data_IF_073383824513
#
_entry.id   IF_073383824513
#
_cell.length_a   1.000
_cell.length_b   1.000
_cell.length_c   1.000
_cell.angle_alpha   90.00
_cell.angle_beta   90.00
_cell.angle_gamma   90.00
#
_symmetry.space_group_name_H-M   'P 1'
#
loop_
_entity.id
_entity.type
_entity.pdbx_description
1 polymer ?
#
# COMPACT_ATOMS: atom_id res chain seq x y z
N UNK A 1 5.18 -12.33 24.23
CA UNK A 1 4.42 -12.59 25.15
C UNK A 1 3.27 -13.64 24.80
N UNK A 2 3.11 -14.59 25.56
CA UNK A 2 2.36 -15.65 24.60
C UNK A 2 0.84 -14.90 25.88
N UNK A 3 -0.51 -14.98 24.49
CA UNK A 3 -1.87 -14.64 24.93
C UNK A 3 -2.65 -16.34 24.77
N UNK A 4 -2.21 -17.04 23.67
CA UNK A 4 -3.05 -18.14 23.52
C UNK A 4 -2.30 -19.59 23.52
N UNK A 5 -2.81 -20.55 23.80
CA UNK A 5 -2.01 -21.74 23.95
C UNK A 5 -1.97 -22.90 22.05
N UNK A 6 -3.70 -22.37 22.10
CA UNK A 6 -3.67 -22.67 20.22
C UNK A 6 -3.24 -21.65 19.70
N UNK A 7 -3.32 -22.21 18.07
CA UNK A 7 -2.73 -21.21 16.98
C UNK A 7 -4.39 -20.10 17.15
N UNK A 8 -3.78 -19.21 16.71
CA UNK A 8 -5.07 -17.68 16.44
C UNK A 8 -5.12 -18.07 15.05
N UNK A 9 -6.25 -17.30 14.36
CA UNK A 9 -6.35 -16.78 13.50
C UNK A 9 -5.43 -15.78 12.88
N UNK A 10 -4.90 -15.55 11.85
CA UNK A 10 -3.81 -14.76 11.29
C UNK A 10 -4.33 -13.15 11.52
N UNK A 11 -5.15 -13.10 11.14
CA UNK A 11 -5.64 -11.28 11.33
C UNK A 11 -5.75 -11.10 12.70
N UNK A 12 -6.19 -11.91 13.43
CA UNK A 12 -6.32 -11.83 14.98
C UNK A 12 -4.94 -11.80 15.93
N UNK A 13 -3.89 -12.70 15.28
CA UNK A 13 -2.56 -12.66 15.84
C UNK A 13 -1.61 -11.39 15.33
N UNK A 14 -1.78 -10.87 13.87
CA UNK A 14 -1.33 -9.74 13.94
C UNK A 14 -2.24 -8.86 14.48
N UNK A 15 -2.97 -8.40 14.94
CA UNK A 15 -3.84 -7.50 15.47
C UNK A 15 -3.46 -7.35 16.90
N UNK A 16 -3.37 -8.55 17.71
CA UNK A 16 -2.53 -8.55 19.04
C UNK A 16 -1.45 -8.15 19.22
N UNK A 17 -0.62 -8.47 17.85
CA UNK A 17 0.96 -7.95 18.04
C UNK A 17 1.38 -6.42 17.56
N UNK A 18 0.22 -5.82 16.67
CA UNK A 18 0.29 -4.42 16.56
C UNK A 18 0.01 -3.46 17.69
N UNK A 19 -1.24 -4.54 18.69
CA UNK A 19 -1.63 -3.77 19.70
C UNK A 19 -0.67 -3.86 20.99
N UNK A 20 0.19 -4.74 20.98
CA UNK A 20 1.46 -5.03 21.91
C UNK A 20 2.49 -3.46 21.19
N UNK A 21 2.41 -3.75 20.01
CA UNK A 21 3.69 -2.66 19.49
C UNK A 21 3.60 -1.34 19.92
N UNK A 22 2.16 -0.84 19.56
CA UNK A 22 1.57 0.37 20.29
C UNK A 22 1.87 0.85 21.37
N UNK A 23 0.55 -0.70 22.64
CA UNK A 23 1.05 -0.24 23.70
C UNK A 23 2.58 0.27 24.48
N UNK A 24 3.71 -0.61 24.03
CA UNK A 24 4.95 -0.49 23.97
C UNK A 24 5.63 0.19 23.57
N UNK A 25 5.56 0.95 22.60
CA UNK A 25 6.47 2.15 21.40
C UNK A 25 7.30 1.09 20.60
N UNK A 26 7.14 0.02 20.50
CA UNK A 26 7.89 -1.05 19.81
C UNK A 26 7.99 -0.81 18.27
N UNK A 27 8.47 -1.54 17.66
CA UNK A 27 8.47 -1.31 15.83
C UNK A 27 7.18 -1.82 15.40
N UNK A 28 6.32 -1.01 14.77
CA UNK A 28 5.23 -2.02 13.84
C UNK A 28 5.15 -2.78 12.60
N UNK A 29 6.58 -2.18 12.25
CA UNK A 29 7.08 -3.14 11.29
C UNK A 29 7.29 -4.74 10.82
N UNK A 30 7.54 -4.52 12.50
CA UNK A 30 7.73 -6.12 13.04
C UNK A 30 6.35 -6.81 13.67
N UNK A 31 5.66 -5.94 13.73
CA UNK A 31 4.60 -6.38 14.27
C UNK A 31 3.21 -7.23 12.95
N UNK A 32 3.71 -7.94 12.57
CA UNK A 32 2.98 -9.15 12.13
C UNK A 32 2.92 -10.85 12.33
N UNK A 33 2.30 -11.38 11.85
CA UNK A 33 1.65 -12.94 12.63
C UNK A 33 2.74 -13.72 12.21
N UNK A 34 3.80 -13.69 11.16
CA UNK A 34 4.45 -14.54 10.45
C UNK A 34 6.23 -13.65 10.69
N UNK A 35 6.28 -12.50 11.10
CA UNK A 35 7.02 -11.89 11.61
C UNK A 35 8.54 -13.82 12.60
N UNK A 36 9.79 -13.27 12.05
CA UNK A 36 10.30 -14.01 12.55
C UNK A 36 11.27 -13.22 13.96
N UNK A 37 11.48 -13.96 15.12
CA UNK A 37 12.33 -13.79 15.71
C UNK A 37 13.86 -13.93 15.87
N UNK A 38 14.73 -13.14 16.77
CA UNK A 38 15.99 -14.01 17.06
C UNK A 38 15.79 -15.21 17.86
N UNK A 39 17.05 -16.31 17.05
CA UNK A 39 17.19 -17.77 18.19
C UNK A 39 18.34 -17.16 18.92
N UNK A 40 18.28 -17.48 20.26
CA UNK A 40 19.30 -17.45 21.52
C UNK A 40 20.11 -18.11 20.98
N UNK A 41 21.64 -17.92 21.31
CA UNK A 41 22.62 -18.94 21.05
C UNK A 41 23.41 -18.68 19.98
N UNK A 42 22.59 -17.52 19.01
CA UNK A 42 23.53 -17.31 17.89
C UNK A 42 24.08 -15.87 17.90
N UNK A 43 24.96 -15.89 17.13
CA UNK A 43 25.46 -14.13 17.24
C UNK A 43 24.72 -13.58 16.21
N UNK A 44 24.10 -12.12 17.11
CA UNK A 44 23.64 -11.00 15.81
C UNK A 44 24.64 -10.50 15.07
N UNK A 45 24.54 -10.86 13.93
CA UNK A 45 25.52 -10.71 12.25
C UNK A 45 25.42 -9.61 11.66
N UNK A 46 24.22 -8.31 12.18
CA UNK A 46 23.91 -7.00 11.86
C UNK A 46 25.38 -6.55 12.29
N UNK A 47 25.89 -5.35 11.19
CA UNK A 47 27.12 -4.78 11.41
C UNK A 47 26.80 -3.66 12.53
N UNK A 48 25.64 -2.84 12.62
CA UNK A 48 25.12 -2.01 13.99
C UNK A 48 25.24 -2.57 15.07
N UNK A 49 25.42 -3.74 15.52
CA UNK A 49 24.96 -4.05 17.08
C UNK A 49 26.61 -4.80 17.03
N UNK A 50 27.76 -4.63 16.05
CA UNK A 50 29.07 -5.08 16.37
C UNK A 50 29.23 -4.37 18.23
N UNK A 51 30.26 -5.24 18.87
CA UNK A 51 30.94 -4.67 19.93
C UNK A 51 31.86 -3.50 19.77
N UNK A 52 32.69 -3.06 20.31
CA UNK A 52 33.96 -1.92 20.27
C UNK A 52 35.35 -2.50 19.67
N UNK A 53 35.56 -4.16 19.66
CA UNK A 53 36.34 -4.72 19.43
C UNK A 53 36.09 -5.40 18.02
N UNK A 54 34.53 -4.99 17.54
CA UNK A 54 34.29 -5.83 16.25
C UNK A 54 33.61 -6.72 16.16
N UNK A 55 33.78 -7.80 17.16
CA UNK A 55 32.89 -9.03 17.33
C UNK A 55 31.34 -9.20 17.14
N UNK A 56 30.63 -9.89 16.61
CA UNK A 56 29.35 -10.51 17.30
C UNK A 56 28.51 -10.18 18.02
N UNK A 57 27.87 -10.03 18.65
CA UNK A 57 27.33 -10.48 20.02
C UNK A 57 26.37 -11.39 19.69
N UNK A 58 26.37 -11.93 21.14
CA UNK A 58 25.43 -13.20 21.30
C UNK A 58 23.72 -13.04 21.72
N UNK A 59 22.92 -13.24 20.52
CA UNK A 59 21.48 -13.49 20.92
C UNK A 59 21.44 -13.93 22.41
N UNK A 60 20.74 -13.69 23.58
CA UNK A 60 19.93 -14.20 24.70
C UNK A 60 19.04 -14.30 25.15
N UNK A 61 18.56 -15.82 25.66
CA UNK A 61 17.45 -15.69 26.35
C UNK A 61 17.11 -15.08 27.68
N UNK A 62 16.79 -14.03 27.98
CA UNK A 62 16.79 -13.65 29.83
C UNK A 62 15.68 -14.62 30.21
N UNK A 63 14.19 -14.95 29.52
CA UNK A 63 13.10 -15.33 30.67
C UNK A 63 12.50 -16.30 29.50
N UNK A 64 12.36 -17.44 30.03
CA UNK A 64 11.58 -18.98 29.12
C UNK A 64 10.37 -19.42 29.96
N UNK A 65 9.45 -18.56 31.12
CA UNK A 65 8.86 -19.39 31.18
C UNK A 65 8.02 -19.89 30.29
N UNK A 66 7.24 -19.68 29.24
CA UNK A 66 6.39 -20.13 28.19
C UNK A 66 4.68 -19.98 28.63
N UNK A 67 4.35 -19.11 29.59
CA UNK A 67 3.07 -19.36 30.20
C UNK A 67 2.57 -18.09 29.37
N UNK A 68 1.15 -18.85 29.51
CA UNK A 68 -0.16 -17.30 29.10
C UNK A 68 0.32 -16.25 29.91
N UNK A 69 -0.18 -15.04 29.07
CA UNK A 69 0.12 -13.54 29.92
C UNK A 69 -1.09 -13.65 30.83
N UNK A 70 -1.04 -12.74 31.96
CA UNK A 70 -2.53 -12.66 32.46
C UNK A 70 -3.25 -11.82 32.21
N UNK A 71 -2.93 -10.85 31.08
CA UNK A 71 -3.93 -10.07 30.37
C UNK A 71 -4.23 -10.59 28.80
N UNK A 72 -4.44 -11.97 28.91
CA UNK A 72 -4.09 -12.73 27.54
C UNK A 72 -5.64 -12.23 27.07
N UNK A 73 -6.66 -12.84 27.91
CA UNK A 73 -8.39 -12.37 27.27
C UNK A 73 -8.59 -11.39 27.07
N UNK A 74 -7.84 -10.08 28.37
CA UNK A 74 -8.37 -8.50 27.31
C UNK A 74 -7.58 -8.33 26.23
N UNK A 75 -6.62 -8.67 25.94
CA UNK A 75 -5.85 -8.59 25.03
C UNK A 75 -6.43 -9.02 23.64
N UNK A 76 -7.21 -10.39 23.91
CA UNK A 76 -7.60 -11.18 23.03
C UNK A 76 -9.07 -10.07 22.24
N UNK A 77 -9.81 -10.04 23.58
CA UNK A 77 -11.38 -9.17 22.86
C UNK A 77 -10.92 -7.79 22.65
N UNK A 78 -9.97 -7.17 23.10
CA UNK A 78 -9.68 -6.18 22.57
C UNK A 78 -9.16 -5.93 20.55
N UNK A 79 -8.50 -7.11 20.42
CA UNK A 79 -8.14 -6.97 19.45
C UNK A 79 -9.38 -7.68 18.13
N UNK A 80 -10.10 -8.30 18.77
CA UNK A 80 -11.76 -9.14 18.13
C UNK A 80 -12.62 -7.81 17.93
N UNK A 81 -12.21 -6.44 18.88
CA UNK A 81 -13.23 -5.45 18.80
C UNK A 81 -12.61 -4.67 17.60
N UNK A 82 -11.68 -4.45 17.82
CA UNK A 82 -10.61 -3.66 16.87
C UNK A 82 -11.02 -4.40 15.73
N UNK A 83 -10.85 -5.67 15.30
CA UNK A 83 -10.76 -6.11 14.09
C UNK A 83 -12.14 -5.92 13.37
N UNK A 84 -13.37 -6.10 14.27
CA UNK A 84 -15.02 -6.45 14.06
C UNK A 84 -15.08 -4.14 13.51
N UNK A 85 -14.47 -3.47 14.42
CA UNK A 85 -14.90 -2.15 13.93
C UNK A 85 -13.92 -1.76 12.79
N UNK A 86 -12.74 -2.62 12.02
CA UNK A 86 -12.02 -2.38 10.82
C UNK A 86 -13.09 -2.97 9.95
N UNK A 87 -13.68 -4.21 9.95
CA UNK A 87 -14.81 -4.84 9.16
C UNK A 87 -15.78 -3.95 8.91
N UNK A 88 -16.82 -3.53 10.28
CA UNK A 88 -17.59 -2.75 9.97
C UNK A 88 -17.42 -1.52 9.46
N UNK A 89 -16.44 -0.78 9.69
CA UNK A 89 -16.09 0.38 8.58
C UNK A 89 -15.66 0.16 7.23
N UNK A 90 -15.20 -1.03 6.81
CA UNK A 90 -15.24 -1.10 5.33
C UNK A 90 -16.50 -1.43 4.82
N UNK A 91 -17.29 -2.21 5.33
CA UNK A 91 -18.72 -2.52 5.05
C UNK A 91 -19.48 -1.10 4.90
N UNK A 92 -19.38 -0.15 5.90
CA UNK A 92 -19.84 1.04 6.04
C UNK A 92 -19.13 2.36 4.79
N UNK A 93 -17.84 2.02 4.65
CA UNK A 93 -17.18 2.33 3.47
C UNK A 93 -16.76 1.67 2.40
N UNK A 94 -18.05 0.92 2.39
CA UNK A 94 -18.64 0.15 0.94
C UNK A 94 -19.08 1.24 0.17
N UNK A 95 -18.73 1.70 -0.94
CA UNK A 95 -18.94 2.41 -1.91
C UNK A 95 -20.13 2.27 -2.02
N UNK A 96 -21.57 2.61 -1.47
CA UNK A 96 -23.22 2.71 -2.13
C UNK A 96 -22.55 2.80 -3.06
N UNK A 97 -23.07 1.35 -3.83
CA UNK A 97 -23.23 0.94 -5.30
C UNK A 97 -22.17 1.23 -6.16
N UNK A 98 -20.70 0.93 -6.41
CA UNK A 98 -20.18 0.45 -7.26
C UNK A 98 -20.12 -0.93 -8.16
N UNK A 99 -21.00 -1.35 -8.48
CA UNK A 99 -20.64 -2.55 -9.28
C UNK A 99 -19.51 -3.16 -9.14
N UNK A 100 -18.83 -4.30 -9.06
CA UNK A 100 -18.13 -4.60 -8.92
C UNK A 100 -17.87 -5.41 -10.36
N UNK A 101 -18.43 -4.83 -11.30
CA UNK A 101 -17.98 -5.39 -12.72
C UNK A 101 -18.40 -4.29 -14.15
N UNK A 102 -18.27 -3.28 -13.49
CA UNK A 102 -18.02 -1.29 -14.02
C UNK A 102 -17.06 -0.91 -14.28
N UNK A 103 -15.91 -1.24 -14.77
CA UNK A 103 -14.54 0.13 -15.29
C UNK A 103 -15.16 1.27 -14.87
N UNK A 104 -14.28 2.24 -14.25
CA UNK A 104 -15.08 3.36 -13.93
C UNK A 104 -14.53 4.49 -14.78
N UNK A 105 -15.44 5.92 -15.09
CA UNK A 105 -15.51 6.30 -16.22
C UNK A 105 -14.24 6.72 -16.71
N UNK A 106 -13.49 7.10 -18.12
CA UNK A 106 -12.37 7.38 -18.15
C UNK A 106 -12.30 8.93 -17.65
N UNK A 107 -13.01 9.34 -17.52
CA UNK A 107 -13.04 10.75 -16.73
C UNK A 107 -13.02 10.77 -15.12
N UNK A 108 -13.62 9.95 -14.70
CA UNK A 108 -13.98 9.65 -13.24
C UNK A 108 -12.25 9.46 -12.76
N UNK A 109 -12.01 8.15 -13.34
CA UNK A 109 -10.43 8.08 -13.08
C UNK A 109 -9.68 8.92 -12.59
N UNK A 110 -9.31 9.47 -14.39
CA UNK A 110 -8.46 10.64 -14.70
C UNK A 110 -8.29 11.19 -13.22
N UNK A 111 -9.58 11.86 -13.17
CA UNK A 111 -9.70 13.00 -11.76
C UNK A 111 -9.45 12.53 -10.72
N UNK A 112 -10.07 11.24 -10.51
CA UNK A 112 -9.43 10.82 -8.81
C UNK A 112 -7.83 11.32 -8.79
N UNK A 113 -7.32 10.24 -10.29
CA UNK A 113 -5.92 10.35 -9.67
C UNK A 113 -4.89 11.60 -9.71
N UNK A 114 -5.15 12.20 -10.31
CA UNK A 114 -4.86 14.02 -10.45
C UNK A 114 -4.85 14.42 -9.30
N UNK A 115 -5.82 14.51 -8.57
CA UNK A 115 -6.36 14.90 -7.26
C UNK A 115 -5.15 14.17 -6.01
N UNK A 116 -4.97 12.48 -6.23
CA UNK A 116 -4.36 12.29 -5.80
C UNK A 116 -2.51 12.85 -6.04
N UNK A 117 -2.41 13.16 -6.94
CA UNK A 117 -0.98 13.75 -7.38
C UNK A 117 -0.93 14.74 -6.63
N UNK A 118 -1.62 15.83 -6.88
CA UNK A 118 -1.54 17.00 -6.28
C UNK A 118 -1.53 17.31 -4.84
N UNK A 119 -2.34 16.32 -4.52
CA UNK A 119 -2.28 16.44 -2.84
C UNK A 119 -0.82 15.53 -2.27
N UNK A 120 -0.20 15.20 -2.64
CA UNK A 120 1.25 14.28 -3.03
C UNK A 120 2.69 14.98 -3.11
N UNK A 121 2.42 15.75 -4.61
CA UNK A 121 3.42 16.55 -4.78
C UNK A 121 3.70 17.67 -5.57
N UNK A 122 1.98 18.62 -4.65
CA UNK A 122 1.50 20.04 -5.12
C UNK A 122 0.92 20.39 -6.22
N UNK A 123 0.97 21.75 -6.05
CA UNK A 123 0.63 22.13 -7.50
C UNK A 123 1.58 22.35 -8.72
N UNK A 124 3.23 22.42 -8.08
CA UNK A 124 4.24 22.36 -9.55
C UNK A 124 4.84 21.38 -9.61
N UNK A 125 3.73 19.84 -9.90
CA UNK A 125 4.10 18.76 -10.79
C UNK A 125 3.50 19.09 -12.23
N UNK A 126 4.97 18.91 -12.46
CA UNK A 126 4.86 18.47 -14.18
C UNK A 126 3.49 17.40 -14.79
N UNK A 127 2.72 18.62 -15.44
CA UNK A 127 1.55 18.14 -15.61
C UNK A 127 1.47 17.05 -16.59
N UNK A 128 2.66 17.30 -17.71
CA UNK A 128 2.63 16.05 -18.43
C UNK A 128 3.23 14.70 -18.47
N UNK A 129 4.21 15.10 -17.11
CA UNK A 129 4.33 13.57 -16.66
C UNK A 129 3.55 13.08 -15.64
N UNK A 130 2.35 14.02 -15.03
CA UNK A 130 0.91 13.22 -14.34
C UNK A 130 0.23 12.53 -15.54
N UNK A 131 -0.05 13.17 -17.03
CA UNK A 131 -0.64 12.94 -18.00
C UNK A 131 -0.12 11.22 -18.20
N UNK A 132 0.44 11.37 -18.48
CA UNK A 132 1.31 9.98 -18.68
C UNK A 132 1.51 9.34 -17.43
N UNK A 133 1.28 9.57 -16.27
CA UNK A 133 1.45 8.26 -15.47
C UNK A 133 0.10 7.75 -14.72
N UNK A 134 -1.11 8.41 -15.21
CA UNK A 134 -2.23 8.33 -15.33
C UNK A 134 -2.48 7.48 -16.09
N UNK A 135 -2.42 7.63 -17.47
CA UNK A 135 -2.63 7.05 -18.58
C UNK A 135 -2.20 5.77 -18.49
N UNK A 136 -0.92 5.30 -17.74
CA UNK A 136 -0.30 3.98 -17.70
C UNK A 136 -1.16 3.38 -16.93
N UNK A 137 -1.87 3.76 -15.56
CA UNK A 137 -2.58 3.72 -15.01
C UNK A 137 -4.16 2.92 -15.72
N UNK A 138 -4.43 3.81 -16.61
CA UNK A 138 -5.13 3.70 -17.34
C UNK A 138 -5.08 2.15 -17.85
N UNK A 139 -4.01 1.81 -18.60
CA UNK A 139 -3.77 0.56 -20.08
C UNK A 139 -3.95 -0.54 -18.84
N UNK A 140 -3.07 -0.59 -17.54
CA UNK A 140 -2.92 -1.37 -16.71
C UNK A 140 -4.29 -2.16 -16.43
N UNK A 141 -5.57 -1.28 -16.12
CA UNK A 141 -7.39 -1.43 -16.17
C UNK A 141 -7.69 -1.66 -17.41
N UNK A 142 -7.21 -1.50 -18.86
CA UNK A 142 -7.83 -2.67 -19.50
C UNK A 142 -8.68 -1.20 -20.36
N UNK A 143 -8.03 0.00 -20.12
CA UNK A 143 -8.92 1.22 -21.22
C UNK A 143 -8.03 1.18 -22.09
N UNK A 144 -9.12 1.33 -23.33
CA UNK A 144 -9.25 1.66 -24.60
C UNK A 144 -8.46 3.45 -24.97
N UNK A 145 -7.86 3.34 -25.86
CA UNK A 145 -7.47 4.09 -26.80
C UNK A 145 -7.90 5.38 -26.83
N UNK A 146 -9.00 5.01 -27.17
CA UNK A 146 -10.20 6.22 -27.10
C UNK A 146 -10.66 6.73 -25.55
N UNK A 147 -10.73 5.64 -24.97
CA UNK A 147 -11.05 6.17 -23.80
C UNK A 147 -9.97 7.06 -22.85
N UNK A 148 -8.55 6.48 -23.25
CA UNK A 148 -7.41 7.09 -22.61
C UNK A 148 -7.63 9.29 -23.19
N UNK A 149 -7.76 8.55 -24.23
CA UNK A 149 -7.87 10.01 -25.30
C UNK A 149 -8.80 11.08 -24.55
N UNK A 150 -10.27 10.36 -24.32
CA UNK A 150 -11.49 11.34 -23.83
C UNK A 150 -10.67 11.93 -22.63
N UNK A 151 -10.38 11.08 -21.55
CA UNK A 151 -10.29 11.55 -20.01
C UNK A 151 -9.14 11.80 -20.12
N UNK A 152 -7.84 12.30 -21.18
CA UNK A 152 -6.98 13.15 -21.40
C UNK A 152 -7.49 14.67 -21.98
N UNK A 153 -8.55 14.49 -22.77
CA UNK A 153 -8.99 15.91 -23.42
C UNK A 153 -9.86 16.58 -22.42
N UNK A 154 -11.08 16.15 -21.61
CA UNK A 154 -11.59 16.46 -20.41
C UNK A 154 -11.22 17.12 -19.16
N UNK A 155 -10.29 16.24 -18.72
CA UNK A 155 -10.06 15.89 -17.45
C UNK A 155 -8.31 16.58 -16.94
N UNK A 156 -7.31 16.88 -18.31
CA UNK A 156 -6.00 17.24 -18.04
C UNK A 156 -6.13 19.09 -18.18
N UNK A 157 -5.46 19.63 -16.91
CA UNK A 157 -5.81 20.47 -15.94
C UNK A 157 -5.00 21.74 -17.32
N UNK A 158 -5.71 22.91 -17.97
CA UNK A 158 -5.12 23.59 -18.61
C UNK A 158 -4.46 23.28 -19.78
N UNK A 159 -5.02 21.95 -20.51
CA UNK A 159 -4.74 21.30 -21.35
C UNK A 159 -4.74 22.27 -23.20
N UNK A 160 -5.98 23.13 -23.45
CA UNK A 160 -6.00 23.65 -24.39
C UNK A 160 -5.13 25.22 -24.32
N UNK A 161 -4.38 25.64 -22.48
CA UNK A 161 -3.82 26.97 -22.58
C UNK A 161 -2.43 26.02 -22.51
N UNK A 162 -1.69 25.09 -22.27
CA UNK A 162 -0.56 24.56 -22.50
C UNK A 162 -0.06 24.09 -23.54
N UNK A 163 -1.14 23.83 -25.06
CA UNK A 163 -1.01 23.00 -26.42
C UNK A 163 -1.83 23.02 -27.23
N UNK A 164 -2.13 24.65 -26.64
CA UNK A 164 -2.78 25.87 -27.97
C UNK A 164 -2.37 25.16 -29.40
N UNK A 165 -3.23 24.89 -29.86
CA UNK A 165 -2.93 24.47 -31.76
C UNK A 165 -2.82 23.53 -32.12
N UNK A 166 -2.21 22.18 -30.60
CA UNK A 166 -1.65 20.76 -31.09
C UNK A 166 -2.52 19.99 -30.01
N UNK A 167 -3.33 20.32 -29.54
CA UNK A 167 -4.58 19.59 -28.29
C UNK A 167 -4.14 17.97 -28.44
N UNK A 168 -4.59 17.72 -29.97
CA UNK A 168 -5.49 16.48 -30.89
C UNK A 168 -3.46 15.54 -30.92
N UNK A 169 -2.73 16.27 -31.51
CA UNK A 169 -1.29 15.73 -31.46
C UNK A 169 -0.54 15.27 -29.89
N UNK A 170 -1.01 16.22 -29.12
CA UNK A 170 -0.49 15.66 -27.70
C UNK A 170 -1.39 14.62 -27.27
N UNK A 171 -2.37 14.72 -27.09
CA UNK A 171 -3.29 13.58 -26.75
C UNK A 171 -2.77 12.29 -27.63
N UNK A 172 -2.83 12.12 -28.62
CA UNK A 172 -2.63 10.88 -29.56
C UNK A 172 -1.01 10.45 -29.42
N UNK A 173 0.06 11.46 -29.31
CA UNK A 173 1.19 11.12 -29.23
C UNK A 173 1.32 10.27 -27.57
N UNK A 174 0.82 11.08 -26.41
CA UNK A 174 0.55 10.72 -25.23
C UNK A 174 0.02 9.37 -25.26
N UNK A 175 -1.15 9.17 -25.48
CA UNK A 175 -1.70 7.59 -25.91
C UNK A 175 -0.99 6.70 -26.09
N UNK A 176 -0.43 6.89 -27.67
CA UNK A 176 0.47 6.11 -28.22
C UNK A 176 1.71 5.87 -27.54
N UNK A 177 1.97 6.44 -26.70
CA UNK A 177 3.72 6.57 -26.38
C UNK A 177 3.12 5.59 -25.12
N UNK A 178 2.26 5.69 -23.97
CA UNK A 178 1.92 4.44 -22.92
C UNK A 178 1.64 3.49 -23.85
N UNK A 179 0.75 3.02 -24.78
CA UNK A 179 0.51 1.81 -25.39
C UNK A 179 1.45 1.00 -25.47
N UNK A 180 2.52 1.70 -26.37
CA UNK A 180 3.50 0.89 -26.60
C UNK A 180 4.71 0.71 -25.57
N UNK A 181 4.58 1.15 -24.08
CA UNK A 181 5.40 0.89 -23.62
C UNK A 181 4.33 -0.45 -22.64
N UNK A 182 3.28 -0.39 -22.76
CA UNK A 182 2.66 -1.16 -21.94
C UNK A 182 2.68 -2.34 -22.70
N UNK A 183 2.58 -2.27 -23.99
CA UNK A 183 2.60 -3.90 -25.23
C UNK A 183 4.35 -4.24 -24.80
N UNK A 184 5.25 -3.35 -24.82
CA UNK A 184 6.63 -3.80 -24.68
C UNK A 184 7.04 -4.25 -23.46
N UNK A 185 6.14 -3.97 -22.51
CA UNK A 185 6.14 -5.35 -21.34
C UNK A 185 5.79 -6.32 -21.05
N UNK A 186 4.67 -6.61 -21.46
CA UNK A 186 3.86 -7.47 -21.81
C UNK A 186 4.06 -8.75 -22.36
N UNK A 187 4.60 -8.20 -23.58
CA UNK A 187 5.24 -9.21 -24.44
C UNK A 187 6.53 -10.23 -23.97
N UNK A 188 6.78 -9.66 -22.74
CA UNK A 188 8.53 -10.39 -22.42
C UNK A 188 7.87 -10.80 -21.10
N UNK A 189 6.75 -11.19 -20.62
CA UNK A 189 6.64 -12.20 -19.46
C UNK A 189 5.79 -13.39 -19.60
#
# INVERSE_FOLDING_TARGET
>A
MRVSNDPLEEQLATEVARSLARDYGADISSADWRHFGRLAGFTNQKPEHRISCGYAPYVLAEACQGKICPSASRRLALAQKSLAAIRASRQVYSPRTLSRSSKPSPKAFYTRYMSLYFKRYGEQIDKSRMDFAILRKMAQRDYTAAEMAEALREASPGLAMRKTGHEEDYITRTVRNVLDEYQSKHFFS
#
